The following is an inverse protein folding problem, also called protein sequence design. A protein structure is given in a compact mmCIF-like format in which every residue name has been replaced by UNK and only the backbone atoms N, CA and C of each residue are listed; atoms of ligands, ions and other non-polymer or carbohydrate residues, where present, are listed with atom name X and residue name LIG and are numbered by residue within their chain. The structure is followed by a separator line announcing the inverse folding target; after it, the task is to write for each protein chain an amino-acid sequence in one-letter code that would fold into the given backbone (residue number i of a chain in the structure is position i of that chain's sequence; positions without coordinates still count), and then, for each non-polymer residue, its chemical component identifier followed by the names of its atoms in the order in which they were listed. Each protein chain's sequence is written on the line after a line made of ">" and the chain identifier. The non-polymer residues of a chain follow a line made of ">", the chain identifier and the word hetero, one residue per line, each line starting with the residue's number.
data_IF_031942609306
#
_entry.id   IF_031942609306
#
_cell.length_a   1.000
_cell.length_b   1.000
_cell.length_c   1.000
_cell.angle_alpha   90.00
_cell.angle_beta   90.00
_cell.angle_gamma   90.00
#
_symmetry.space_group_name_H-M   'P 1'
#
loop_
_entity.id
_entity.type
_entity.pdbx_description
1 polymer ?
#
# COMPACT_ATOMS: atom_id res chain seq x y z
N UNK A 1 17.22 -45.71 37.80
CA UNK A 1 18.28 -44.61 36.78
C UNK A 1 17.59 -45.06 35.04
N UNK A 2 16.50 -44.23 34.58
CA UNK A 2 17.05 -42.95 34.53
C UNK A 2 16.14 -42.42 32.92
N UNK A 3 14.80 -42.72 32.75
CA UNK A 3 14.39 -41.88 31.21
C UNK A 3 14.18 -40.60 30.63
N UNK A 4 15.11 -40.40 30.30
CA UNK A 4 15.28 -38.86 30.08
C UNK A 4 14.15 -38.54 28.76
N UNK A 5 13.06 -37.76 29.46
CA UNK A 5 11.63 -37.53 28.31
C UNK A 5 12.55 -36.23 27.13
N UNK A 6 12.51 -36.48 26.02
CA UNK A 6 12.80 -35.59 25.07
C UNK A 6 11.67 -34.57 25.26
N UNK A 7 12.12 -33.28 25.63
CA UNK A 7 11.35 -31.85 25.40
C UNK A 7 10.86 -31.52 24.01
N UNK A 8 10.13 -31.86 23.40
CA UNK A 8 9.25 -31.02 21.92
C UNK A 8 9.12 -29.96 22.33
N UNK A 9 10.30 -28.87 22.15
CA UNK A 9 10.51 -27.41 22.10
C UNK A 9 9.01 -26.92 20.95
N UNK A 10 7.95 -26.86 20.94
CA UNK A 10 7.37 -26.39 19.95
C UNK A 10 7.45 -25.09 19.83
N UNK A 11 8.32 -24.95 18.72
CA UNK A 11 8.66 -23.54 18.17
C UNK A 11 7.52 -22.64 17.84
N UNK A 12 6.76 -21.50 18.52
CA UNK A 12 5.74 -20.96 18.45
C UNK A 12 6.69 -19.78 17.64
N UNK A 13 7.06 -19.80 16.39
CA UNK A 13 7.25 -18.89 15.26
C UNK A 13 7.02 -17.73 16.39
N UNK A 14 8.11 -16.54 16.59
CA UNK A 14 7.29 -15.23 17.04
C UNK A 14 6.86 -14.22 16.00
N UNK A 15 5.73 -14.10 15.99
CA UNK A 15 5.06 -13.31 15.54
C UNK A 15 5.86 -11.62 14.59
N UNK A 16 6.55 -11.93 14.07
CA UNK A 16 7.47 -11.42 12.98
C UNK A 16 6.88 -10.39 12.90
N UNK A 17 7.22 -8.93 13.35
CA UNK A 17 7.05 -7.22 12.82
C UNK A 17 7.27 -7.43 11.76
N UNK A 18 6.79 -8.15 11.34
CA UNK A 18 7.43 -8.26 9.44
C UNK A 18 6.53 -6.48 8.82
N UNK A 19 7.71 -6.10 8.42
CA UNK A 19 7.32 -4.94 7.51
C UNK A 19 6.39 -5.59 6.60
N UNK A 20 5.55 -4.12 6.59
CA UNK A 20 4.25 -4.76 5.83
C UNK A 20 4.60 -5.44 4.50
N UNK A 21 3.95 -5.91 3.43
CA UNK A 21 4.43 -6.27 2.34
C UNK A 21 3.93 -5.24 0.94
N UNK A 22 5.19 -5.18 0.53
CA UNK A 22 5.08 -4.17 -0.80
C UNK A 22 3.73 -4.51 -1.51
N UNK A 23 2.98 -3.83 -2.09
CA UNK A 23 1.72 -4.29 -2.78
C UNK A 23 2.38 -4.82 -4.69
N UNK A 24 1.58 -5.48 -4.82
CA UNK A 24 1.65 -6.13 -6.23
C UNK A 24 0.00 -6.18 -7.19
N UNK A 25 0.53 -6.04 -8.24
CA UNK A 25 -0.48 -6.51 -9.38
C UNK A 25 -1.21 -7.36 -9.16
N UNK A 26 -0.40 -8.57 -8.07
CA UNK A 26 -1.30 -9.47 -7.62
C UNK A 26 -2.36 -9.66 -6.54
N UNK A 27 -3.68 -10.41 -6.38
CA UNK A 27 -3.96 -10.43 -5.33
C UNK A 27 -3.89 -10.77 -4.00
N UNK A 28 -3.12 -10.30 -2.85
CA UNK A 28 -2.98 -10.76 -1.86
C UNK A 28 -3.54 -11.91 -0.76
N UNK A 29 -2.94 -12.62 -0.11
CA UNK A 29 -3.81 -13.53 0.55
C UNK A 29 -4.44 -12.44 1.35
N UNK A 30 -5.50 -13.58 1.90
CA UNK A 30 -7.05 -12.96 2.68
C UNK A 30 -6.81 -12.21 3.96
N UNK A 31 -5.08 -12.86 4.59
CA UNK A 31 -4.72 -12.34 5.62
C UNK A 31 -3.68 -11.35 5.83
N UNK A 32 -3.78 -10.75 4.84
CA UNK A 32 -2.69 -9.27 4.91
C UNK A 32 -3.89 -8.50 4.27
N UNK A 33 -3.38 -7.50 5.97
CA UNK A 33 -4.29 -6.66 6.17
C UNK A 33 -3.43 -4.68 5.87
N UNK A 34 -2.36 -4.97 5.52
CA UNK A 34 -1.07 -3.62 5.13
C UNK A 34 -0.65 -4.02 4.08
N UNK A 35 -0.41 -3.03 3.38
CA UNK A 35 0.38 -2.96 2.20
C UNK A 35 1.10 -1.83 2.01
N UNK A 36 2.10 -1.93 1.64
CA UNK A 36 2.49 -0.37 0.64
C UNK A 36 3.07 -0.16 -0.38
N UNK A 37 3.23 0.89 -1.17
CA UNK A 37 3.23 1.56 -2.40
C UNK A 37 4.49 2.61 -2.19
N UNK A 38 5.32 2.24 -2.86
CA UNK A 38 6.56 3.37 -3.32
C UNK A 38 6.63 4.74 -3.70
N UNK A 39 6.92 5.74 -3.25
CA UNK A 39 6.94 6.33 -4.42
C UNK A 39 8.29 7.32 -4.34
N UNK A 40 9.07 7.03 -5.53
CA UNK A 40 10.30 7.68 -6.03
C UNK A 40 10.70 8.48 -6.93
N UNK A 41 11.92 9.46 -6.90
CA UNK A 41 11.93 10.22 -8.18
C UNK A 41 12.79 9.16 -9.44
N UNK A 42 12.87 9.35 -10.36
CA UNK A 42 13.63 8.66 -11.31
C UNK A 42 14.02 9.12 -12.20
N UNK A 43 14.61 8.89 -13.26
CA UNK A 43 15.79 9.59 -14.27
C UNK A 43 14.61 10.09 -15.36
N UNK A 44 13.40 9.96 -15.18
CA UNK A 44 12.63 10.33 -16.70
C UNK A 44 11.41 10.65 -15.99
N UNK A 45 11.45 11.38 -15.11
CA UNK A 45 10.04 11.53 -14.26
C UNK A 45 10.01 10.44 -12.98
N UNK A 46 8.79 10.88 -12.08
CA UNK A 46 8.39 10.23 -10.25
C UNK A 46 8.02 8.13 -11.21
N UNK A 47 8.54 7.38 -10.32
CA UNK A 47 7.94 6.20 -10.36
C UNK A 47 7.30 5.56 -8.81
N UNK A 48 6.10 5.03 -9.17
CA UNK A 48 5.61 3.99 -8.28
C UNK A 48 5.68 3.01 -8.53
N UNK A 49 6.17 2.45 -7.48
CA UNK A 49 6.11 0.70 -7.36
C UNK A 49 5.36 0.41 -6.61
N UNK A 50 4.20 -0.68 -6.56
CA UNK A 50 3.86 -0.77 -8.10
C UNK A 50 3.27 0.28 -8.83
N UNK A 51 3.09 -0.03 -10.01
CA UNK A 51 1.98 1.23 -11.35
C UNK A 51 0.78 0.17 -10.49
N UNK A 52 0.47 -0.75 -11.04
CA UNK A 52 -0.69 -1.39 -9.80
C UNK A 52 -1.01 -2.14 -8.87
N UNK A 53 -1.66 -1.22 -7.87
CA UNK A 53 -2.05 -1.64 -6.25
C UNK A 53 -3.28 -2.67 -6.56
N UNK A 54 -3.35 -3.79 -6.71
CA UNK A 54 -4.35 -5.18 -5.96
C UNK A 54 -4.48 -5.44 -4.95
N UNK A 55 -5.89 -4.88 -4.47
CA UNK A 55 -6.28 -5.08 -3.20
C UNK A 55 -7.60 -5.40 -2.91
N UNK A 56 -7.84 -6.26 -1.42
CA UNK A 56 -9.05 -6.28 -0.95
C UNK A 56 -9.91 -4.95 -0.36
N UNK A 57 -11.47 -5.15 -0.74
CA UNK A 57 -11.79 -3.89 0.74
C UNK A 57 -11.44 -4.66 2.00
N UNK A 58 -11.30 -3.38 2.91
CA UNK A 58 -11.07 -3.23 4.38
C UNK A 58 -8.98 -3.32 4.17
N UNK A 59 -8.56 -3.39 2.87
CA UNK A 59 -7.11 -3.53 3.51
C UNK A 59 -6.11 -1.88 3.18
N UNK A 60 -5.66 -1.63 4.33
CA UNK A 60 -4.52 -0.54 4.00
C UNK A 60 -3.60 -0.44 3.51
N UNK A 61 -3.81 0.44 2.70
CA UNK A 61 -2.69 1.09 1.89
C UNK A 61 -1.64 1.88 1.72
N UNK A 62 -0.48 1.77 2.20
CA UNK A 62 0.66 3.04 2.80
C UNK A 62 1.23 3.41 1.55
N UNK A 63 1.44 4.64 0.98
CA UNK A 63 2.11 5.36 0.11
C UNK A 63 3.16 6.35 0.69
N UNK A 64 4.34 5.66 1.04
CA UNK A 64 5.05 6.43 1.46
C UNK A 64 6.34 6.60 0.22
N UNK A 65 7.36 7.57 1.02
CA UNK A 65 7.81 7.92 -0.07
C UNK A 65 9.82 7.39 -0.11
N UNK A 66 10.25 7.44 -1.31
CA UNK A 66 11.41 6.45 -1.02
C UNK A 66 12.67 7.50 -0.20
N UNK A 67 13.42 6.63 0.40
CA UNK A 67 14.27 7.48 1.51
C UNK A 67 14.90 8.66 0.51
N UNK A 68 15.64 8.14 -0.65
CA UNK A 68 16.30 9.16 -1.57
C UNK A 68 15.63 10.27 -2.37
N UNK A 69 14.35 10.39 -2.11
CA UNK A 69 13.53 11.31 -2.39
C UNK A 69 13.67 12.99 -1.89
N UNK A 70 13.64 13.90 -2.03
CA UNK A 70 14.19 15.27 -1.65
C UNK A 70 12.65 15.87 -1.48
N UNK A 71 11.85 15.67 -2.35
CA UNK A 71 10.62 16.40 -2.67
C UNK A 71 9.35 15.89 -1.97
N UNK A 72 8.46 16.53 -1.71
CA UNK A 72 7.45 16.15 -1.29
C UNK A 72 6.61 15.52 -2.39
N UNK A 73 5.78 14.61 -1.93
CA UNK A 73 4.66 13.81 -2.89
C UNK A 73 3.53 14.32 -2.73
N UNK A 74 2.26 14.03 -3.74
CA UNK A 74 0.99 14.51 -3.98
C UNK A 74 0.38 13.13 -4.38
N UNK A 75 -0.97 12.69 -3.55
CA UNK A 75 -2.01 12.10 -4.50
C UNK A 75 -3.12 12.54 -4.87
N UNK A 76 -3.83 12.34 -6.47
CA UNK A 76 -4.67 12.62 -6.31
C UNK A 76 -5.71 11.77 -6.82
N UNK A 77 -6.45 11.25 -6.21
CA UNK A 77 -7.60 9.99 -7.05
C UNK A 77 -8.62 10.65 -7.66
N UNK A 78 -9.19 10.14 -9.04
CA UNK A 78 -10.28 10.51 -9.69
C UNK A 78 -11.82 10.49 -8.40
N UNK A 79 -11.58 9.27 -7.47
CA UNK A 79 -13.06 8.80 -6.64
C UNK A 79 -11.63 8.40 -5.36
N UNK A 80 -12.72 8.75 -4.17
CA UNK A 80 -11.51 8.61 -3.08
C UNK A 80 -11.77 7.23 -2.47
N UNK A 81 -10.53 6.07 -2.66
CA UNK A 81 -10.33 4.85 -2.42
C UNK A 81 -10.86 4.23 -1.47
N UNK A 82 -10.85 4.98 -0.16
CA UNK A 82 -11.66 4.93 1.10
C UNK A 82 -12.81 5.58 1.59
N UNK A 83 -13.38 5.86 0.83
CA UNK A 83 -14.95 6.77 0.89
C UNK A 83 -15.98 5.36 0.32
N UNK A 84 -17.02 6.26 0.43
CA UNK A 84 -18.11 5.28 -0.26
C UNK A 84 -18.82 6.84 -1.33
N UNK A 85 -18.47 7.92 -1.28
CA UNK A 85 -18.76 8.91 -1.95
C UNK A 85 -17.59 8.70 -3.21
N UNK A 86 -18.34 9.04 -4.62
CA UNK A 86 -17.65 9.48 -5.64
C UNK A 86 -17.33 11.18 -6.07
N UNK A 87 -16.38 11.51 -4.60
CA UNK A 87 -16.22 12.41 -4.51
C UNK A 87 -14.35 12.31 -5.10
N UNK A 88 -13.48 13.06 -5.45
CA UNK A 88 -12.23 12.94 -5.52
C UNK A 88 -11.50 13.33 -4.25
N UNK A 89 -10.25 12.56 -4.33
CA UNK A 89 -9.26 12.56 -2.82
C UNK A 89 -8.24 13.31 -3.49
N UNK A 90 -7.53 14.05 -2.34
CA UNK A 90 -6.55 15.14 -2.50
C UNK A 90 -5.69 14.46 -1.45
N UNK A 91 -4.55 14.36 -1.13
CA UNK A 91 -3.91 14.27 -0.54
C UNK A 91 -2.63 15.52 -0.17
N UNK A 92 -2.83 16.32 1.47
CA UNK A 92 -2.08 17.04 1.46
C UNK A 92 -0.47 17.04 0.76
N UNK A 93 0.49 17.58 0.82
CA UNK A 93 2.15 17.12 0.45
C UNK A 93 2.73 16.76 1.51
N UNK A 94 3.13 15.21 1.36
CA UNK A 94 3.55 14.27 1.70
C UNK A 94 5.10 14.11 1.80
N UNK A 95 5.98 15.17 3.23
CA UNK A 95 7.12 15.26 3.33
C UNK A 95 8.44 13.70 3.80
N UNK A 96 9.52 13.91 4.59
CA UNK A 96 9.88 13.32 5.04
C UNK A 96 9.26 12.77 6.21
N UNK A 97 9.45 11.12 5.92
CA UNK A 97 8.99 10.28 7.63
C UNK A 97 6.99 10.41 7.16
N UNK A 98 6.92 10.86 6.19
CA UNK A 98 5.45 11.33 6.00
C UNK A 98 4.99 10.21 5.52
N UNK A 99 3.63 9.67 5.44
CA UNK A 99 2.31 8.69 4.87
C UNK A 99 1.16 8.83 4.58
N UNK A 100 1.00 8.59 3.51
CA UNK A 100 -1.21 8.40 3.18
C UNK A 100 -1.08 6.86 3.64
N UNK A 101 -2.30 7.12 4.43
CA UNK A 101 -2.87 6.12 4.99
C UNK A 101 -4.36 5.88 4.15
N UNK A 102 -4.63 5.05 3.02
CA UNK A 102 -6.00 4.76 2.96
C UNK A 102 -6.24 3.32 3.18
N UNK A 103 -7.70 3.36 3.81
CA UNK A 103 -8.36 1.68 3.68
C UNK A 103 -9.18 1.66 2.97
N UNK A 104 -9.15 0.56 1.82
CA UNK A 104 -10.09 0.02 0.84
C UNK A 104 -11.32 -0.13 1.12
N UNK A 105 -12.02 0.92 -0.29
CA UNK A 105 -13.48 0.80 0.11
C UNK A 105 -14.32 -0.21 0.00
N UNK A 106 -15.54 -0.47 0.96
CA UNK A 106 -16.18 -1.78 0.13
C UNK A 106 -16.44 -1.80 -0.72
N UNK A 107 -16.56 -2.87 -2.02
CA UNK A 107 -17.06 -3.09 -3.42
C UNK A 107 -17.88 -4.42 -3.48
N UNK A 108 -19.05 -4.07 -4.07
CA UNK A 108 -19.71 -5.11 -4.85
C UNK A 108 -19.29 -5.64 -5.85
N UNK A 109 -18.59 -5.09 -6.67
CA UNK A 109 -17.85 -5.93 -7.93
C UNK A 109 -16.04 -5.39 -8.42
N UNK A 110 -15.07 -5.49 -9.14
CA UNK A 110 -14.06 -5.13 -9.13
C UNK A 110 -13.95 -3.59 -9.34
N UNK A 111 -13.24 -2.54 -8.53
CA UNK A 111 -13.31 -1.44 -8.67
C UNK A 111 -11.81 -0.46 -9.42
N UNK A 112 -11.78 -0.29 -10.02
CA UNK A 112 -10.18 0.13 -10.75
C UNK A 112 -10.18 1.77 -10.66
N UNK A 113 -9.71 2.25 -10.13
CA UNK A 113 -9.26 3.88 -9.63
C UNK A 113 -7.87 4.30 -10.01
N UNK A 114 -7.87 4.87 -10.84
CA UNK A 114 -6.69 5.90 -11.40
C UNK A 114 -6.56 6.36 -10.10
N UNK A 115 -5.01 6.95 -9.89
CA UNK A 115 -4.53 8.24 -9.13
C UNK A 115 -3.47 8.98 -9.87
N UNK A 116 -3.25 10.24 -9.99
CA UNK A 116 -2.07 11.05 -10.23
C UNK A 116 -1.21 11.16 -8.97
N UNK A 117 0.26 10.80 -9.45
CA UNK A 117 1.06 10.91 -8.36
C UNK A 117 2.18 11.76 -8.53
N UNK A 118 2.14 13.00 -7.70
CA UNK A 118 3.22 14.27 -8.28
C UNK A 118 4.44 14.22 -7.34
N UNK A 119 5.78 14.35 -7.91
CA UNK A 119 6.76 14.59 -7.05
C UNK A 119 7.35 16.11 -8.00
N UNK A 120 7.17 16.93 -7.07
CA UNK A 120 7.67 18.46 -7.79
C UNK A 120 6.59 18.77 -8.85
N UNK A 121 7.12 19.06 -9.95
CA UNK A 121 6.73 19.32 -11.14
C UNK A 121 6.27 18.07 -12.18
N UNK A 122 6.84 17.17 -11.62
CA UNK A 122 6.36 15.55 -12.59
C UNK A 122 5.96 14.94 -12.12
N UNK A 123 4.92 14.16 -12.98
CA UNK A 123 3.25 13.43 -12.09
C UNK A 123 3.84 12.06 -13.17
N UNK A 124 2.84 10.90 -12.68
CA UNK A 124 2.51 9.79 -13.10
C UNK A 124 1.33 9.14 -12.79
N UNK A 125 0.35 8.39 -13.79
CA UNK A 125 -1.09 7.89 -13.52
C UNK A 125 -0.84 6.25 -13.24
N UNK A 126 -0.31 5.99 -12.22
CA UNK A 126 -1.02 4.59 -11.31
C UNK A 126 -2.12 4.12 -11.32
N UNK A 127 -2.74 3.01 -10.67
CA UNK A 127 -3.92 2.94 -10.37
C UNK A 127 -3.74 2.12 -9.27
N UNK A 128 -5.11 1.92 -8.42
CA UNK A 128 -5.56 0.80 -7.46
C UNK A 128 -6.37 0.19 -8.04
N UNK A 129 -6.70 -1.10 -7.59
CA UNK A 129 -8.01 -2.24 -8.04
C UNK A 129 -8.29 -2.98 -6.87
N UNK A 130 -9.10 -2.19 -6.25
CA UNK A 130 -10.19 -2.66 -5.26
C UNK A 130 -10.93 -3.98 -5.66
N UNK A 131 -10.93 -5.28 -5.20
CA UNK A 131 -11.74 -6.37 -5.36
C UNK A 131 -12.46 -6.77 -4.27
N UNK A 132 -13.41 -7.25 -4.10
CA UNK A 132 -14.69 -7.80 -2.96
C UNK A 132 -13.92 -8.67 -1.90
N UNK A 133 -14.03 -8.60 -0.73
CA UNK A 133 -13.08 -9.88 0.16
C UNK A 133 -14.12 -10.64 0.00
#
# INVERSE_FOLDING_TARGET
>A
MGSAAAWAMQQTSPAQTREPPLCTDQLPPRAVKLVYVDVAPGVAGPVVTPELCVVRSGTQVVWRKSADAQESFELTFAEAPGGTAATQFLSRPVGNRQEVLITAKPVTSTSEIPYDARIGVSRIDPGIKIVPR
#
